data_IF_306891305002
#
_entry.id   IF_306891305002
#
_cell.length_a   1.000
_cell.length_b   1.000
_cell.length_c   1.000
_cell.angle_alpha   90.00
_cell.angle_beta   90.00
_cell.angle_gamma   90.00
#
_symmetry.space_group_name_H-M   'P 1'
#
loop_
_entity.id
_entity.type
_entity.pdbx_description
1 polymer ?
#
# COMPACT_ATOMS: atom_id res chain seq x y z
N UNK A 1 63.53 40.63 -16.17
CA UNK A 1 63.62 39.67 -15.30
C UNK A 1 63.03 38.07 -15.43
N UNK A 2 63.70 37.19 -15.59
CA UNK A 2 63.09 36.17 -15.96
C UNK A 2 62.86 34.88 -14.92
N UNK A 3 61.86 34.69 -15.13
CA UNK A 3 62.16 33.43 -13.48
C UNK A 3 61.33 32.41 -14.30
N UNK A 4 61.78 30.83 -14.41
CA UNK A 4 61.59 29.84 -14.72
C UNK A 4 60.68 29.34 -13.52
N UNK A 5 59.53 28.59 -14.13
CA UNK A 5 58.32 27.78 -13.15
C UNK A 5 58.81 26.44 -13.79
N UNK A 6 59.40 25.68 -13.10
CA UNK A 6 59.92 24.09 -13.32
C UNK A 6 58.69 23.56 -13.22
N UNK A 7 58.15 22.75 -14.39
CA UNK A 7 57.36 21.33 -14.57
C UNK A 7 57.47 20.54 -13.33
N UNK A 8 56.77 20.32 -12.35
CA UNK A 8 56.81 19.08 -11.60
C UNK A 8 55.73 18.17 -11.79
N UNK A 9 56.54 16.94 -12.93
CA UNK A 9 55.43 15.92 -13.53
C UNK A 9 55.42 14.80 -12.17
N UNK A 10 54.17 14.69 -11.51
CA UNK A 10 54.07 13.79 -10.63
C UNK A 10 53.53 12.46 -11.35
N UNK A 11 54.60 11.36 -11.57
CA UNK A 11 54.12 10.09 -12.01
C UNK A 11 53.05 9.50 -11.25
N UNK A 12 51.37 9.75 -11.21
CA UNK A 12 50.47 8.55 -10.60
C UNK A 12 51.03 7.40 -11.40
N UNK A 13 51.02 6.10 -10.65
CA UNK A 13 51.32 4.82 -11.17
C UNK A 13 49.58 4.18 -11.32
N UNK A 14 49.18 4.26 -12.83
CA UNK A 14 48.04 3.60 -13.83
C UNK A 14 47.95 2.13 -12.46
N UNK A 15 46.99 1.50 -11.99
CA UNK A 15 46.95 0.29 -11.71
C UNK A 15 46.18 0.09 -12.28
N UNK A 16 46.30 -0.51 -13.76
CA UNK A 16 45.59 -1.26 -14.63
C UNK A 16 44.72 -2.28 -14.17
N UNK A 17 43.66 -2.33 -13.53
CA UNK A 17 42.81 -3.14 -12.89
C UNK A 17 42.57 -4.18 -14.03
N UNK A 18 43.01 -4.79 -14.62
CA UNK A 18 42.46 -5.95 -15.47
C UNK A 18 40.94 -6.49 -15.15
N UNK A 19 40.03 -5.88 -15.89
CA UNK A 19 38.50 -6.20 -15.95
C UNK A 19 38.70 -7.56 -16.88
N UNK A 20 39.32 -8.68 -16.32
CA UNK A 20 38.72 -9.96 -17.36
C UNK A 20 37.63 -9.77 -18.26
N UNK A 21 37.46 -9.01 -19.19
CA UNK A 21 36.54 -9.49 -19.94
C UNK A 21 36.00 -10.95 -20.42
N UNK A 22 35.03 -11.55 -19.72
CA UNK A 22 34.69 -12.93 -19.79
C UNK A 22 34.32 -12.73 -21.38
N UNK A 23 34.70 -14.07 -22.30
CA UNK A 23 34.14 -13.62 -23.79
C UNK A 23 32.84 -14.29 -23.68
N UNK A 24 31.76 -13.39 -24.96
CA UNK A 24 30.18 -14.08 -24.62
C UNK A 24 30.21 -15.32 -24.31
N UNK A 25 31.30 -16.68 -25.13
CA UNK A 25 30.57 -17.86 -24.83
C UNK A 25 31.03 -18.38 -23.28
N UNK A 26 31.57 -17.46 -22.65
CA UNK A 26 32.15 -18.19 -21.35
C UNK A 26 30.90 -17.27 -20.21
N UNK A 27 30.31 -16.04 -20.96
CA UNK A 27 29.04 -15.80 -20.11
C UNK A 27 27.90 -16.85 -19.85
N UNK A 28 27.76 -17.54 -21.32
CA UNK A 28 26.77 -18.26 -21.91
C UNK A 28 27.03 -19.07 -20.64
N UNK A 29 28.26 -19.91 -20.91
CA UNK A 29 28.31 -21.11 -19.72
C UNK A 29 28.17 -20.98 -18.08
N UNK A 30 28.46 -19.59 -18.33
CA UNK A 30 28.54 -19.03 -16.55
C UNK A 30 26.94 -19.13 -16.00
N UNK A 31 25.68 -18.76 -17.37
CA UNK A 31 24.48 -18.35 -17.26
C UNK A 31 24.00 -19.89 -17.15
N UNK A 32 24.60 -20.53 -18.05
CA UNK A 32 23.37 -22.29 -18.19
C UNK A 32 23.90 -22.73 -17.03
N UNK A 33 25.04 -22.89 -16.09
CA UNK A 33 25.24 -23.20 -15.11
C UNK A 33 24.86 -22.90 -13.80
N UNK A 34 24.50 -21.57 -14.18
CA UNK A 34 23.35 -20.56 -12.74
C UNK A 34 21.82 -21.16 -13.12
N UNK A 35 21.75 -21.21 -14.13
CA UNK A 35 20.45 -21.76 -14.40
C UNK A 35 20.18 -23.19 -13.99
N UNK A 36 21.00 -24.16 -14.08
CA UNK A 36 21.07 -25.61 -13.48
C UNK A 36 20.73 -25.58 -12.38
N UNK A 37 21.63 -24.76 -11.35
CA UNK A 37 22.28 -24.63 -10.01
C UNK A 37 20.58 -24.34 -9.35
N UNK A 38 19.75 -23.54 -9.86
CA UNK A 38 18.88 -23.39 -9.38
C UNK A 38 17.56 -24.26 -9.83
N UNK A 39 17.80 -24.94 -10.93
CA UNK A 39 16.39 -25.82 -11.48
C UNK A 39 16.60 -27.23 -10.15
N UNK A 40 17.60 -27.73 -10.05
CA UNK A 40 18.37 -28.09 -9.05
C UNK A 40 17.99 -28.44 -7.33
N UNK A 41 17.87 -26.41 -6.70
CA UNK A 41 17.38 -26.07 -5.89
C UNK A 41 15.86 -26.00 -5.84
N UNK A 42 15.03 -26.04 -7.15
CA UNK A 42 13.69 -25.57 -7.08
C UNK A 42 12.97 -27.18 -6.90
N UNK A 43 13.79 -28.64 -7.78
CA UNK A 43 13.27 -29.60 -7.64
C UNK A 43 13.39 -30.05 -5.95
N UNK A 44 14.25 -29.98 -5.50
CA UNK A 44 14.87 -30.04 -3.78
C UNK A 44 13.66 -29.51 -3.01
N UNK A 45 13.23 -28.30 -3.31
CA UNK A 45 12.61 -27.31 -2.49
C UNK A 45 11.07 -27.76 -2.94
N UNK A 46 10.84 -28.35 -3.67
CA UNK A 46 8.98 -29.35 -4.16
C UNK A 46 9.51 -30.94 -3.39
N UNK A 47 10.41 -31.48 -3.70
CA UNK A 47 10.55 -32.65 -2.44
C UNK A 47 9.96 -32.77 -1.16
N UNK A 48 11.02 -31.97 -0.59
CA UNK A 48 10.96 -31.05 0.58
C UNK A 48 9.07 -31.35 1.24
N UNK A 49 8.44 -30.44 -0.05
CA UNK A 49 7.63 -29.70 0.67
C UNK A 49 6.29 -30.70 0.57
N UNK A 50 6.75 -32.01 -0.63
CA UNK A 50 5.78 -33.26 -1.03
C UNK A 50 6.30 -34.00 0.30
N UNK A 51 7.21 -34.35 0.66
CA UNK A 51 7.56 -34.96 2.24
C UNK A 51 7.15 -34.69 3.33
N UNK A 52 6.66 -33.17 3.78
CA UNK A 52 6.05 -32.74 4.78
C UNK A 52 4.52 -32.68 4.47
N UNK A 53 4.28 -32.59 3.21
CA UNK A 53 2.10 -32.88 3.11
C UNK A 53 2.64 -34.56 3.62
N UNK A 54 3.47 -35.58 3.25
CA UNK A 54 3.11 -36.71 3.59
C UNK A 54 3.28 -37.14 5.06
N UNK A 55 4.03 -36.65 5.64
CA UNK A 55 4.42 -37.19 6.97
C UNK A 55 2.92 -36.15 8.17
N UNK A 56 1.73 -35.42 7.17
CA UNK A 56 0.88 -35.01 7.84
C UNK A 56 -0.20 -35.62 8.20
N UNK A 57 -0.06 -37.02 7.49
CA UNK A 57 -1.14 -37.89 6.69
C UNK A 57 -1.28 -38.83 7.59
N UNK A 58 -0.94 -39.47 8.88
CA UNK A 58 -0.53 -40.28 9.42
C UNK A 58 -0.63 -40.37 11.02
N UNK A 59 -1.51 -39.79 11.75
CA UNK A 59 -1.87 -40.14 13.14
C UNK A 59 -3.03 -41.09 13.31
N UNK A 60 -2.50 -42.10 14.46
CA UNK A 60 -3.12 -43.59 14.60
C UNK A 60 -4.35 -43.13 15.09
N UNK A 61 -5.62 -43.55 14.32
CA UNK A 61 -7.00 -43.81 14.89
C UNK A 61 -6.73 -45.13 16.48
N UNK A 62 -7.12 -44.38 17.31
CA UNK A 62 -7.78 -45.38 18.42
C UNK A 62 -9.19 -44.96 18.42
N UNK A 63 -9.50 -46.09 18.15
CA UNK A 63 -11.12 -46.59 18.43
C UNK A 63 -11.18 -46.85 20.12
N UNK A 64 -11.78 -45.83 20.60
CA UNK A 64 -12.13 -46.07 21.86
C UNK A 64 -13.79 -45.75 22.37
N UNK A 65 -14.66 -46.78 22.13
CA UNK A 65 -15.97 -46.58 22.54
C UNK A 65 -16.33 -46.50 23.25
N UNK A 66 -17.11 -45.23 24.00
CA UNK A 66 -18.14 -45.08 25.14
C UNK A 66 -18.70 -43.98 25.17
N UNK A 67 -20.22 -45.34 25.40
CA UNK A 67 -21.51 -44.19 24.59
C UNK A 67 -21.60 -43.63 25.82
N UNK A 68 -22.44 -42.33 25.25
CA UNK A 68 -22.85 -40.85 26.01
C UNK A 68 -24.04 -41.18 25.93
N UNK A 69 -24.74 -41.63 27.30
CA UNK A 69 -26.69 -41.83 27.49
C UNK A 69 -27.18 -40.46 27.71
N UNK A 70 -27.63 -39.80 27.06
CA UNK A 70 -28.94 -38.61 27.55
C UNK A 70 -29.43 -38.93 28.39
N UNK A 71 -29.27 -38.32 30.03
CA UNK A 71 -30.85 -38.07 30.80
C UNK A 71 -31.70 -37.03 30.18
N UNK A 72 -32.80 -37.73 29.95
CA UNK A 72 -34.03 -36.53 30.00
C UNK A 72 -34.46 -36.43 30.96
N UNK A 73 -35.08 -35.00 31.55
CA UNK A 73 -36.56 -34.84 32.33
C UNK A 73 -35.94 -33.99 34.00
N UNK A 74 -36.47 -33.20 33.86
CA UNK A 74 -37.51 -32.89 35.05
C UNK A 74 -37.08 -30.93 35.38
N UNK A 75 -38.12 -29.97 34.36
CA UNK A 75 -38.83 -28.94 34.98
C UNK A 75 -39.82 -29.29 36.43
N UNK A 76 -39.78 -27.99 37.23
CA UNK A 76 -39.96 -26.42 37.17
C UNK A 76 -39.55 -26.07 38.70
N UNK A 77 -39.62 -24.65 37.92
CA UNK A 77 -40.29 -22.84 39.29
C UNK A 77 -38.92 -23.06 39.87
N UNK A 78 -39.33 -21.41 39.49
CA UNK A 78 -39.41 -20.00 39.79
C UNK A 78 -37.97 -19.00 40.50
N UNK A 79 -38.28 -17.99 39.59
CA UNK A 79 -38.13 -16.51 40.12
C UNK A 79 -36.92 -16.27 41.34
N UNK A 80 -36.04 -15.06 40.40
CA UNK A 80 -35.87 -13.87 41.10
C UNK A 80 -35.14 -13.05 40.01
N UNK A 81 -34.72 -11.77 39.50
CA UNK A 81 -34.37 -10.87 38.87
C UNK A 81 -32.92 -10.29 39.33
N UNK A 82 -32.64 -9.97 38.04
CA UNK A 82 -31.51 -9.28 37.28
C UNK A 82 -30.71 -8.27 38.75
N UNK A 83 -29.29 -8.14 38.04
CA UNK A 83 -29.47 -6.77 37.01
C UNK A 83 -27.91 -7.33 36.61
N UNK A 84 -27.52 -6.39 35.22
CA UNK A 84 -26.50 -5.86 34.64
C UNK A 84 -26.12 -6.89 33.58
N UNK A 85 -27.06 -6.95 32.53
CA UNK A 85 -26.73 -6.88 31.01
C UNK A 85 -25.15 -6.31 31.11
N UNK A 86 -24.08 -6.50 30.61
CA UNK A 86 -22.74 -6.84 30.30
C UNK A 86 -22.94 -6.94 28.59
N UNK A 87 -23.72 -5.88 28.27
CA UNK A 87 -23.53 -5.54 26.41
C UNK A 87 -22.31 -6.25 26.03
N UNK A 88 -22.00 -7.36 25.48
CA UNK A 88 -21.04 -8.06 24.87
C UNK A 88 -21.03 -7.49 23.27
N UNK A 89 -19.90 -6.24 23.24
CA UNK A 89 -19.72 -5.22 22.11
C UNK A 89 -19.70 -6.99 20.93
N UNK A 90 -20.50 -7.07 19.98
CA UNK A 90 -20.28 -8.50 19.38
C UNK A 90 -19.13 -7.10 18.07
N UNK A 91 -18.37 -8.36 18.08
CA UNK A 91 -16.78 -8.09 17.47
C UNK A 91 -18.21 -7.95 15.97
N UNK A 92 -17.44 -7.01 14.83
CA UNK A 92 -18.11 -6.70 13.75
C UNK A 92 -17.69 -7.86 12.81
N UNK A 93 -19.14 -8.82 12.31
CA UNK A 93 -18.70 -9.87 11.04
C UNK A 93 -17.80 -9.23 10.05
N UNK A 94 -16.88 -9.82 9.70
CA UNK A 94 -16.17 -9.55 8.16
C UNK A 94 -16.79 -9.23 7.35
N UNK A 95 -17.92 -9.03 7.26
CA UNK A 95 -18.77 -8.54 6.12
C UNK A 95 -18.90 -6.91 6.05
N UNK A 96 -19.50 -6.65 7.64
CA UNK A 96 -19.66 -5.23 8.12
C UNK A 96 -17.62 -4.97 7.89
N UNK A 97 -16.95 -5.07 8.00
CA UNK A 97 -15.48 -4.69 7.70
C UNK A 97 -15.15 -4.24 6.52
N UNK A 98 -15.78 -5.30 5.72
CA UNK A 98 -15.52 -4.69 3.64
C UNK A 98 -16.56 -4.05 3.42
N UNK A 99 -17.76 -3.69 4.19
CA UNK A 99 -18.95 -2.65 3.35
C UNK A 99 -18.26 -1.59 2.67
N UNK A 100 -17.14 -0.07 3.39
CA UNK A 100 -16.73 0.42 2.39
C UNK A 100 -15.87 0.64 1.84
N UNK A 101 -15.85 -0.89 1.51
CA UNK A 101 -14.67 -0.88 0.55
C UNK A 101 -15.31 -1.48 -0.90
N UNK A 102 -16.82 -2.21 -0.65
CA UNK A 102 -17.58 -2.80 -1.54
C UNK A 102 -18.61 -1.49 -1.94
N UNK A 103 -18.72 -0.50 -1.63
CA UNK A 103 -19.84 0.68 -1.50
C UNK A 103 -19.33 0.90 -3.43
N UNK A 104 -20.47 1.53 -3.74
CA UNK A 104 -20.46 1.68 -5.07
C UNK A 104 -19.37 3.04 -5.44
N UNK A 105 -19.54 3.80 -4.88
CA UNK A 105 -18.90 5.11 -4.54
C UNK A 105 -17.50 5.30 -4.26
N UNK A 106 -16.73 4.53 -3.55
CA UNK A 106 -15.85 4.13 -2.72
C UNK A 106 -14.61 4.36 -3.50
N UNK A 107 -14.79 4.11 -5.02
CA UNK A 107 -13.89 4.68 -6.14
C UNK A 107 -14.47 5.64 -7.14
N UNK A 108 -14.85 6.47 -7.06
CA UNK A 108 -15.29 7.50 -7.83
C UNK A 108 -14.27 7.76 -9.34
N UNK A 109 -14.90 7.65 -10.35
CA UNK A 109 -14.27 8.08 -11.73
C UNK A 109 -14.53 9.47 -12.29
N UNK A 110 -14.45 10.48 -12.66
CA UNK A 110 -14.31 11.60 -12.69
C UNK A 110 -13.65 12.02 -14.28
N UNK A 111 -14.35 12.23 -15.26
CA UNK A 111 -13.48 11.58 -16.55
C UNK A 111 -12.54 11.06 -17.32
N UNK A 112 -13.33 9.89 -16.05
CA UNK A 112 -12.86 8.29 -16.64
C UNK A 112 -11.16 8.07 -15.51
N UNK A 113 -11.15 8.83 -14.44
CA UNK A 113 -9.87 8.70 -13.64
C UNK A 113 -10.22 8.92 -12.18
N UNK A 114 -9.96 8.01 -11.48
CA UNK A 114 -10.16 7.67 -9.83
C UNK A 114 -9.50 9.39 -9.45
N UNK A 115 -10.66 9.86 -8.79
CA UNK A 115 -10.27 11.37 -7.80
C UNK A 115 -11.17 11.10 -7.03
N UNK A 116 -10.90 11.61 -5.44
CA UNK A 116 -11.39 12.02 -4.43
C UNK A 116 -11.35 13.15 -4.05
N UNK A 117 -12.14 13.81 -3.64
CA UNK A 117 -12.22 15.60 -2.84
C UNK A 117 -13.06 15.41 -1.96
N UNK A 118 -12.67 16.34 -0.81
CA UNK A 118 -12.84 16.77 0.62
C UNK A 118 -13.11 17.98 0.59
N UNK A 119 -14.16 18.44 1.26
CA UNK A 119 -14.27 19.90 0.98
C UNK A 119 -14.78 20.32 2.57
N UNK A 120 -13.68 20.89 3.12
CA UNK A 120 -14.02 22.10 4.37
C UNK A 120 -14.45 23.57 4.36
N UNK A 121 -15.89 23.45 4.83
CA UNK A 121 -16.34 24.84 5.24
C UNK A 121 -16.04 25.42 6.35
N UNK A 122 -14.91 26.45 6.42
CA UNK A 122 -14.76 27.58 7.38
C UNK A 122 -15.09 28.39 7.23
N UNK A 123 -16.36 29.03 7.45
CA UNK A 123 -17.21 30.27 7.18
C UNK A 123 -16.46 31.56 8.04
N UNK A 124 -16.50 32.21 7.52
CA UNK A 124 -15.73 33.83 8.00
C UNK A 124 -14.19 33.70 8.04
N UNK A 125 -13.94 32.69 7.91
CA UNK A 125 -11.76 33.02 7.38
C UNK A 125 -11.70 32.71 5.82
N UNK A 126 -10.65 33.91 5.89
CA UNK A 126 -9.97 34.50 4.43
C UNK A 126 -9.70 32.70 3.68
N UNK A 127 -9.71 33.22 2.29
CA UNK A 127 -8.97 32.12 1.67
C UNK A 127 -7.17 32.14 1.55
N UNK A 128 -6.68 33.69 2.11
CA UNK A 128 -5.12 33.70 2.57
C UNK A 128 -5.11 32.39 3.87
N UNK A 129 -5.84 32.30 4.74
CA UNK A 129 -5.43 31.73 6.15
C UNK A 129 -5.96 30.42 6.11
N UNK A 130 -6.59 30.10 5.05
CA UNK A 130 -6.85 28.89 5.01
C UNK A 130 -5.83 28.09 3.69
N UNK A 131 -5.22 28.88 3.25
CA UNK A 131 -4.38 28.45 2.02
C UNK A 131 -2.86 28.35 2.65
N UNK A 132 -2.65 29.08 4.13
CA UNK A 132 -1.19 29.22 4.90
C UNK A 132 -1.79 27.60 5.74
N UNK A 133 -2.89 27.60 6.15
CA UNK A 133 -3.20 26.05 6.55
C UNK A 133 -3.22 25.11 5.84
N UNK A 134 -3.40 25.21 4.76
CA UNK A 134 -3.35 23.74 3.83
C UNK A 134 -1.65 23.82 3.45
N UNK A 135 -0.89 24.94 2.81
CA UNK A 135 0.52 24.94 3.09
C UNK A 135 1.31 24.35 4.63
N UNK A 136 1.07 24.36 5.66
CA UNK A 136 1.57 23.60 6.69
C UNK A 136 0.96 22.35 6.97
N UNK A 137 -0.41 21.65 6.48
CA UNK A 137 -0.65 20.79 6.15
C UNK A 137 0.11 19.86 5.04
N UNK A 138 0.22 20.41 3.88
CA UNK A 138 1.13 19.59 2.81
C UNK A 138 2.60 19.36 2.99
N UNK A 139 2.86 20.26 3.76
CA UNK A 139 4.34 20.13 4.56
C UNK A 139 4.60 19.15 5.41
N UNK A 140 3.85 18.74 6.24
CA UNK A 140 3.79 17.65 6.91
C UNK A 140 3.39 16.33 6.07
N UNK A 141 2.62 16.32 5.36
CA UNK A 141 2.41 15.00 4.49
C UNK A 141 3.31 14.85 3.57
N UNK A 142 4.27 15.89 3.35
CA UNK A 142 5.48 15.61 2.21
C UNK A 142 6.57 15.17 3.18
N UNK A 143 6.57 15.32 4.74
CA UNK A 143 7.62 15.06 5.44
C UNK A 143 7.83 13.96 6.39
N UNK A 144 6.36 13.43 6.41
CA UNK A 144 5.49 12.52 6.74
C UNK A 144 6.59 11.14 6.80
N UNK A 145 6.33 10.04 8.00
CA UNK A 145 7.20 8.75 7.17
C UNK A 145 7.21 7.67 6.57
N UNK A 146 5.86 8.43 6.01
CA UNK A 146 5.73 7.22 4.97
C UNK A 146 5.86 7.53 3.71
N UNK A 147 6.58 9.12 3.27
CA UNK A 147 6.64 9.82 2.52
C UNK A 147 8.17 9.49 1.85
N UNK A 148 8.20 9.30 0.93
CA UNK A 148 9.47 8.93 -0.01
C UNK A 148 10.44 10.42 -0.49
N UNK A 149 11.47 10.40 -0.76
CA UNK A 149 12.35 11.45 -0.72
C UNK A 149 12.28 12.16 -2.15
N UNK A 150 11.28 11.69 -2.91
CA UNK A 150 10.98 12.13 -3.74
C UNK A 150 9.54 13.21 -3.88
N UNK A 151 9.36 12.77 -2.86
CA UNK A 151 8.00 13.91 -2.98
C UNK A 151 7.92 14.74 -2.22
N UNK A 152 6.77 15.90 -2.77
CA UNK A 152 7.41 17.52 -2.58
C UNK A 152 6.19 17.93 -3.20
N UNK A 153 6.23 19.53 -2.79
CA UNK A 153 5.36 20.59 -3.42
C UNK A 153 5.97 20.60 -5.03
N UNK A 154 4.79 20.84 -5.44
CA UNK A 154 5.10 20.79 -7.23
C UNK A 154 4.63 21.71 -7.67
N UNK A 155 3.60 22.59 -6.83
CA UNK A 155 3.09 23.86 -7.34
C UNK A 155 2.64 24.74 -6.27
N UNK A 156 3.49 25.86 -6.25
CA UNK A 156 2.60 26.69 -5.08
C UNK A 156 1.89 28.27 -6.43
N UNK A 157 0.67 28.43 -6.15
CA UNK A 157 -0.04 29.84 -6.81
C UNK A 157 -0.82 29.99 -5.76
N UNK A 158 0.51 31.46 -5.35
CA UNK A 158 -0.27 32.31 -3.88
C UNK A 158 -1.57 33.30 -4.77
N UNK A 159 -1.50 33.54 -5.85
CA UNK A 159 -2.65 34.11 -6.43
C UNK A 159 -4.03 33.65 -6.36
N UNK A 160 -4.26 32.55 -6.56
CA UNK A 160 -5.13 31.52 -6.64
C UNK A 160 -5.27 30.37 -5.53
N UNK A 161 -4.14 30.46 -4.35
CA UNK A 161 -4.82 29.91 -3.02
C UNK A 161 -4.77 28.72 -3.15
N UNK A 162 -3.51 28.16 -4.74
CA UNK A 162 -3.83 27.07 -4.87
C UNK A 162 -2.20 26.30 -4.82
N UNK A 163 -2.09 24.57 -4.44
CA UNK A 163 -1.05 24.06 -3.82
C UNK A 163 -0.72 22.59 -4.57
N UNK A 164 -0.16 22.17 -4.99
CA UNK A 164 0.02 20.79 -5.47
C UNK A 164 1.19 19.89 -4.90
N UNK A 165 0.42 19.16 -4.18
CA UNK A 165 2.00 18.16 -4.07
C UNK A 165 1.85 16.79 -4.75
N UNK A 166 3.30 16.42 -5.15
CA UNK A 166 3.76 15.28 -5.61
C UNK A 166 3.93 14.34 -4.78
N UNK A 167 3.42 13.36 -4.25
CA UNK A 167 3.07 11.75 -3.60
C UNK A 167 4.41 10.69 -3.38
N UNK A 168 5.00 10.56 -3.66
CA UNK A 168 5.68 9.10 -3.32
C UNK A 168 5.31 8.18 -2.18
N UNK A 169 5.25 7.39 -1.57
CA UNK A 169 5.14 6.50 -0.53
C UNK A 169 5.12 4.66 -0.69
N UNK A 170 5.60 3.90 0.28
CA UNK A 170 5.87 2.40 0.14
C UNK A 170 4.43 2.34 0.94
N UNK A 171 4.06 1.49 -0.18
CA UNK A 171 2.53 0.86 0.23
C UNK A 171 2.81 -0.56 0.74
N UNK A 172 2.22 -0.78 1.92
CA UNK A 172 2.60 -2.12 2.87
C UNK A 172 1.28 -2.76 2.05
N UNK A 173 1.34 -4.15 1.12
CA UNK A 173 -0.06 -4.30 0.87
C UNK A 173 0.69 -6.00 1.56
N UNK A 174 -0.44 -6.82 1.96
CA UNK A 174 -0.29 -7.99 2.74
C UNK A 174 -0.55 -9.21 1.43
N UNK A 175 0.41 -9.23 0.81
CA UNK A 175 0.35 -10.06 -0.23
C UNK A 175 1.54 -11.17 -0.06
N UNK A 176 1.26 -12.55 -0.15
CA UNK A 176 2.70 -13.47 -0.83
C UNK A 176 3.00 -13.08 -2.33
N UNK A 177 2.32 -12.76 -2.99
CA UNK A 177 2.85 -12.54 -4.45
C UNK A 177 3.55 -10.86 -4.28
N UNK A 178 3.12 -9.79 -3.50
CA UNK A 178 3.69 -9.10 -3.52
C UNK A 178 4.92 -8.07 -2.24
N UNK A 179 5.21 -9.56 -1.50
CA UNK A 179 5.99 -9.53 -0.36
C UNK A 179 7.33 -9.16 -0.21
N UNK A 180 7.80 -9.31 -2.03
CA UNK A 180 9.33 -9.12 -2.51
C UNK A 180 9.09 -7.61 -3.19
N UNK A 181 8.72 -7.01 -3.22
CA UNK A 181 8.68 -5.55 -3.85
C UNK A 181 7.10 -4.74 -3.30
N UNK A 182 7.57 -4.00 -2.41
CA UNK A 182 7.03 -2.93 -2.13
C UNK A 182 5.92 -1.75 -2.99
N UNK A 183 5.00 -1.87 -3.74
CA UNK A 183 4.89 -0.94 -4.55
C UNK A 183 4.98 0.26 -3.99
N UNK A 184 5.48 1.21 -4.73
CA UNK A 184 5.28 2.61 -4.58
C UNK A 184 3.96 3.54 -4.74
N UNK A 185 3.48 3.68 -4.14
CA UNK A 185 1.75 4.36 -4.64
C UNK A 185 2.13 5.99 -4.85
N UNK A 186 1.96 6.65 -6.06
CA UNK A 186 2.34 7.69 -6.31
C UNK A 186 0.56 8.20 -6.86
N UNK A 187 0.76 9.48 -6.19
CA UNK A 187 -0.51 10.45 -6.18
C UNK A 187 -0.15 12.09 -6.08
N UNK A 188 -1.01 12.34 -6.64
CA UNK A 188 -0.69 14.25 -6.04
C UNK A 188 -2.09 14.67 -5.54
N UNK A 189 -1.47 15.23 -4.50
CA UNK A 189 -2.64 16.00 -3.66
C UNK A 189 -3.02 17.31 -3.88
N UNK A 190 -3.76 18.11 -4.54
CA UNK A 190 -4.08 19.60 -4.59
C UNK A 190 -5.21 20.32 -3.63
N UNK A 191 -4.80 21.15 -3.18
CA UNK A 191 -5.50 22.19 -2.93
C UNK A 191 -6.06 23.70 -2.91
N UNK A 192 -7.35 23.82 -2.88
CA UNK A 192 -8.08 24.77 -3.39
C UNK A 192 -8.61 25.68 -2.32
N UNK A 193 -7.90 27.17 -2.26
CA UNK A 193 -8.77 27.82 -1.26
C UNK A 193 -9.45 29.17 -1.75
N UNK A 194 -10.62 29.30 -0.91
CA UNK A 194 -11.54 30.16 -1.49
C UNK A 194 -12.11 30.80 0.06
N UNK A 195 -12.60 32.07 0.01
CA UNK A 195 -13.41 32.30 1.18
C UNK A 195 -14.41 31.34 2.11
N UNK A 196 -14.11 31.41 3.13
CA UNK A 196 -14.95 30.22 3.78
C UNK A 196 -14.94 28.61 3.26
N UNK A 197 -14.02 28.63 2.52
CA UNK A 197 -14.08 27.05 2.19
C UNK A 197 -12.47 26.35 1.27
N UNK A 198 -12.03 25.55 1.99
CA UNK A 198 -10.99 24.76 1.83
C UNK A 198 -10.79 23.28 0.80
N UNK A 199 -10.64 22.82 -0.30
CA UNK A 199 -10.82 21.73 -1.14
C UNK A 199 -9.34 21.20 -0.65
N UNK A 200 -9.29 19.78 -0.53
CA UNK A 200 -8.41 18.71 -1.28
C UNK A 200 -8.81 17.69 -2.26
N UNK A 201 -7.72 17.42 -2.69
CA UNK A 201 -8.15 16.76 -4.10
C UNK A 201 -6.74 15.79 -4.07
N UNK A 202 -7.53 14.43 -3.88
CA UNK A 202 -6.27 13.13 -4.38
C UNK A 202 -6.42 12.49 -5.82
N UNK A 203 -5.50 12.96 -6.40
CA UNK A 203 -6.08 12.38 -8.17
C UNK A 203 -4.78 11.67 -8.79
N UNK A 204 -4.68 11.22 -9.86
CA UNK A 204 -2.96 10.92 -10.57
C UNK A 204 -2.84 10.02 -10.45
N UNK A 205 -3.06 8.53 -9.74
CA UNK A 205 -3.01 7.75 -8.85
C UNK A 205 -2.46 6.41 -9.52
N UNK A 206 -0.61 6.35 -9.47
CA UNK A 206 -0.38 5.09 -9.77
C UNK A 206 0.74 4.01 -8.89
N UNK A 207 0.01 3.17 -8.96
CA UNK A 207 1.46 2.36 -8.63
C UNK A 207 2.53 1.67 -9.37
N UNK A 208 3.94 1.88 -8.79
CA UNK A 208 4.80 1.22 -9.34
C UNK A 208 5.77 0.74 -8.86
N UNK A 209 6.04 -1.18 -9.35
CA UNK A 209 6.40 -1.92 -8.59
C UNK A 209 7.36 -2.26 -9.80
N UNK A 210 8.76 -3.52 -9.22
CA UNK A 210 9.49 -4.03 -9.52
C UNK A 210 8.83 -5.37 -10.44
N UNK A 211 8.55 -5.82 -11.22
CA UNK A 211 8.19 -7.08 -11.91
C UNK A 211 9.45 -7.52 -12.76
N UNK A 212 10.25 -9.32 -12.54
CA UNK A 212 10.92 -9.58 -13.37
C UNK A 212 12.57 -9.30 -13.54
N UNK A 213 12.27 -8.27 -12.86
CA UNK A 213 13.70 -7.17 -13.58
C UNK A 213 13.63 -5.99 -13.90
N UNK A 214 11.89 -5.48 -13.98
CA UNK A 214 11.71 -4.57 -14.66
C UNK A 214 10.39 -3.48 -13.92
N UNK A 215 11.06 -2.45 -14.16
CA UNK A 215 9.83 -1.13 -13.14
C UNK A 215 8.73 -1.51 -13.89
N UNK A 216 7.36 -1.43 -13.52
CA UNK A 216 5.62 -1.88 -14.10
C UNK A 216 5.69 -0.65 -13.53
N UNK A 217 4.26 -0.24 -14.13
CA UNK A 217 2.92 0.78 -13.55
C UNK A 217 2.03 0.44 -13.79
N UNK A 218 0.80 1.27 -12.85
CA UNK A 218 -0.50 0.62 -12.94
C UNK A 218 -1.22 1.81 -12.78
N UNK A 219 -2.09 2.40 -13.37
CA UNK A 219 -3.03 3.15 -12.70
C UNK A 219 -4.34 2.85 -12.20
N UNK A 220 -4.85 3.42 -11.40
CA UNK A 220 -5.59 3.11 -10.21
C UNK A 220 -6.95 2.91 -10.81
N UNK A 221 -7.31 3.39 -12.19
CA UNK A 221 -8.15 2.62 -12.76
C UNK A 221 -8.48 1.36 -13.83
N UNK A 222 -7.06 0.69 -13.70
CA UNK A 222 -6.76 -0.59 -14.34
C UNK A 222 -6.82 -1.35 -13.34
N UNK A 223 -6.57 -0.91 -11.80
CA UNK A 223 -6.11 -1.92 -10.53
C UNK A 223 -7.49 -1.54 -9.39
N UNK A 224 -8.16 -0.78 -9.19
CA UNK A 224 -8.85 -0.59 -8.24
C UNK A 224 -10.27 -0.17 -8.19
N UNK A 225 -10.67 -0.10 -9.31
CA UNK A 225 -12.03 0.22 -9.64
C UNK A 225 -13.02 -1.05 -9.40
N UNK A 226 -14.46 -0.32 -9.51
CA UNK A 226 -15.32 -1.91 -8.99
C UNK A 226 -15.14 -3.04 -10.05
N UNK A 227 -14.94 -2.91 -11.23
CA UNK A 227 -14.26 -3.55 -12.56
C UNK A 227 -13.41 -4.64 -11.98
N UNK A 228 -12.12 -4.12 -11.78
CA UNK A 228 -10.72 -4.84 -11.09
C UNK A 228 -10.77 -5.31 -10.03
N UNK A 229 -11.05 -4.68 -9.26
CA UNK A 229 -11.25 -5.32 -7.87
C UNK A 229 -12.68 -5.81 -6.86
N UNK A 230 -13.45 -5.95 -7.35
CA UNK A 230 -14.63 -6.39 -6.73
C UNK A 230 -14.96 -7.21 -8.12
N UNK A 231 -15.33 -9.08 -6.86
CA UNK A 231 -16.57 -9.46 -8.29
C UNK A 231 -17.67 -8.80 -8.34
N UNK A 232 -18.35 -9.88 -9.38
CA UNK A 232 -19.78 -9.41 -9.93
C UNK A 232 -20.97 -8.86 -9.53
N UNK A 233 -20.77 -10.13 -7.98
CA UNK A 233 -21.72 -10.10 -7.74
C UNK A 233 -22.06 -8.64 -6.30
N UNK A 234 -20.74 -8.20 -6.44
CA UNK A 234 -20.80 -7.16 -5.54
C UNK A 234 -20.38 -7.64 -3.49
N UNK A 235 -20.05 -8.64 -3.95
CA UNK A 235 -19.71 -9.42 -2.34
C UNK A 235 -18.77 -9.87 -1.49
N UNK A 236 -17.64 -9.23 -2.80
CA UNK A 236 -16.10 -9.73 -2.34
C UNK A 236 -14.92 -9.17 -2.99
N UNK A 237 -14.58 -9.06 -2.01
CA UNK A 237 -13.01 -8.31 -3.27
C UNK A 237 -11.82 -9.43 -4.04
N UNK A 238 -11.42 -8.66 -4.92
CA UNK A 238 -10.28 -9.70 -5.47
C UNK A 238 -9.00 -9.56 -4.70
N UNK A 239 -8.65 -11.31 -4.87
CA UNK A 239 -7.35 -11.60 -4.16
C UNK A 239 -6.63 -10.36 -3.94
N UNK A 240 -5.91 -9.64 -4.79
CA UNK A 240 -4.55 -8.77 -5.01
C UNK A 240 -5.20 -7.39 -5.21
N UNK A 241 -6.26 -7.19 -6.10
CA UNK A 241 -6.63 -5.61 -6.50
C UNK A 241 -7.73 -5.17 -5.38
N UNK A 242 -8.63 -6.21 -5.09
CA UNK A 242 -8.89 -5.41 -3.53
C UNK A 242 -8.15 -5.07 -2.27
N UNK A 243 -6.92 -5.84 -2.14
CA UNK A 243 -6.01 -5.48 -0.90
C UNK A 243 -5.45 -3.62 -1.67
N UNK A 244 -5.12 -3.60 -2.88
CA UNK A 244 -4.74 -2.57 -3.19
C UNK A 244 -5.90 -1.63 -2.92
N UNK A 245 -6.95 -1.96 -3.13
CA UNK A 245 -8.33 -0.59 -2.96
C UNK A 245 -8.26 -0.41 -1.91
N UNK A 246 -8.11 -1.81 -0.85
CA UNK A 246 -8.63 -1.36 0.60
C UNK A 246 -7.37 -0.45 1.07
N UNK A 247 -5.96 -0.48 0.75
CA UNK A 247 -5.18 0.13 1.42
C UNK A 247 -5.33 1.30 0.56
N UNK A 248 -5.54 2.00 -0.50
CA UNK A 248 -5.61 3.16 -1.18
C UNK A 248 -6.89 3.97 -0.20
N UNK A 249 -8.17 3.26 -0.44
CA UNK A 249 -8.93 4.13 0.47
C UNK A 249 -8.59 4.33 1.64
N UNK A 250 -8.18 3.21 2.55
CA UNK A 250 -7.32 3.73 4.15
C UNK A 250 -6.74 5.33 4.12
N UNK A 251 -5.51 4.90 3.14
CA UNK A 251 -5.11 6.36 2.98
C UNK A 251 -5.51 7.47 2.60
N UNK A 252 -6.44 7.39 1.67
CA UNK A 252 -7.42 8.74 1.41
C UNK A 252 -8.17 9.14 2.53
N UNK A 253 -8.80 8.28 2.91
CA UNK A 253 -9.34 8.29 4.58
C UNK A 253 -8.60 8.98 5.46
N UNK A 254 -7.34 8.62 5.59
CA UNK A 254 -6.29 9.00 6.74
C UNK A 254 -5.56 10.49 6.18
N UNK A 255 -5.68 10.90 4.89
CA UNK A 255 -4.89 12.05 4.72
C UNK A 255 -5.88 13.49 4.50
N UNK A 256 -7.55 12.79 4.49
CA UNK A 256 -8.76 13.56 4.34
C UNK A 256 -9.00 14.19 5.94
N UNK A 257 -9.21 12.84 6.85
CA UNK A 257 -9.30 13.16 8.36
C UNK A 257 -8.16 13.59 8.86
N UNK A 258 -7.17 13.99 8.34
CA UNK A 258 -5.77 14.89 8.77
C UNK A 258 -6.14 16.24 8.01
N UNK A 259 -6.41 16.57 7.33
CA UNK A 259 -7.02 17.71 6.39
C UNK A 259 -7.77 18.24 7.13
N UNK A 260 -8.71 17.65 7.65
CA UNK A 260 -10.04 18.54 8.45
C UNK A 260 -9.69 18.91 9.42
N UNK A 261 -8.86 18.33 10.23
CA UNK A 261 -8.32 18.42 11.40
C UNK A 261 -7.14 19.66 11.13
N UNK A 262 -6.92 19.83 10.33
CA UNK A 262 -5.54 20.84 10.15
C UNK A 262 -6.16 21.89 10.24
N UNK A 263 -7.77 21.76 9.38
CA UNK A 263 -8.15 23.04 8.71
C UNK A 263 -9.31 23.74 10.41
N UNK A 264 -9.65 23.20 11.23
CA UNK A 264 -10.39 23.23 12.16
C UNK A 264 -8.80 23.88 13.19
N UNK A 265 -8.02 23.38 13.51
CA UNK A 265 -6.99 23.77 14.38
C UNK A 265 -6.61 25.48 13.96
#
# INVERSE_FOLDING_TARGET
MKKLIMLLLAALPLVAVAQTELTPEQELEKAQKELEAAQRKLTEARERAQKAQQTQGEAPRKEENAGWTVPQNQTPVAKKQDPAEKRKEAKPSKAEDLAPYLAADAVPLVDGRVEWSCEVAMPGVSAEVLYDKCKGYLNDVVQGGKSQKESRIALVNDREHRLIASMREAMSIPSAYLSLNHPTFCYALETVCVDGKATLTMSRLVYSYDASSKQESKKAEEWITDKEAINENRTRLQPLTGKVRCTTIDRKNELFAAFERAMKE
#
